data_IF_003186583822
#
_entry.id   IF_003186583822
#
_cell.length_a   1.000
_cell.length_b   1.000
_cell.length_c   1.000
_cell.angle_alpha   90.00
_cell.angle_beta   90.00
_cell.angle_gamma   90.00
#
_symmetry.space_group_name_H-M   'P 1'
#
loop_
_entity.id
_entity.type
_entity.pdbx_description
1 polymer ?
#
# COMPACT_ATOMS: atom_id res chain seq x y z
N UNK A 1 -32.11 -10.88 32.05
CA UNK A 1 -31.29 -10.79 30.77
C UNK A 1 -30.41 -9.19 31.41
N UNK A 2 -29.15 -9.44 31.39
CA UNK A 2 -28.73 -8.51 31.80
C UNK A 2 -28.47 -7.29 30.33
N UNK A 3 -28.83 -5.75 31.01
CA UNK A 3 -28.67 -4.86 29.77
C UNK A 3 -27.59 -4.85 28.95
N UNK A 4 -26.40 -5.17 29.36
CA UNK A 4 -25.74 -5.70 27.89
C UNK A 4 -25.68 -7.33 27.24
N UNK A 5 -26.24 -8.16 27.60
CA UNK A 5 -27.05 -8.83 26.86
C UNK A 5 -28.13 -8.96 25.97
N UNK A 6 -29.32 -8.00 26.23
CA UNK A 6 -30.01 -7.26 25.07
C UNK A 6 -29.22 -6.57 24.36
N UNK A 7 -28.64 -5.75 24.33
CA UNK A 7 -28.04 -4.81 23.35
C UNK A 7 -27.35 -5.96 22.19
N UNK A 8 -26.50 -6.44 22.56
CA UNK A 8 -25.60 -7.56 21.49
C UNK A 8 -26.31 -8.80 20.83
N UNK A 9 -27.78 -9.31 21.15
CA UNK A 9 -28.71 -9.17 20.18
C UNK A 9 -29.69 -8.73 19.71
N UNK A 10 -30.13 -7.42 20.16
CA UNK A 10 -30.74 -6.65 19.26
C UNK A 10 -30.40 -6.06 18.08
N UNK A 11 -28.99 -5.79 18.13
CA UNK A 11 -28.09 -4.96 16.93
C UNK A 11 -28.66 -5.91 15.39
N UNK A 12 -28.03 -6.90 15.63
CA UNK A 12 -27.78 -7.92 14.44
C UNK A 12 -29.27 -8.54 14.20
N UNK A 13 -30.53 -8.82 14.84
CA UNK A 13 -31.56 -8.88 14.35
C UNK A 13 -32.08 -7.89 14.13
N UNK A 14 -32.42 -6.54 14.25
CA UNK A 14 -32.97 -5.46 13.95
C UNK A 14 -32.52 -5.51 12.48
N UNK A 15 -30.54 -5.21 12.50
CA UNK A 15 -30.15 -5.00 10.83
C UNK A 15 -31.37 -6.36 9.93
N UNK A 16 -31.35 -7.52 10.33
CA UNK A 16 -31.77 -8.88 9.80
C UNK A 16 -33.38 -8.65 9.22
N UNK A 17 -34.30 -7.72 10.12
CA UNK A 17 -35.54 -7.28 9.97
C UNK A 17 -35.68 -6.37 9.00
N UNK A 18 -35.12 -5.05 8.99
CA UNK A 18 -34.61 -4.17 8.34
C UNK A 18 -34.16 -4.72 6.74
N UNK A 19 -32.92 -5.72 6.75
CA UNK A 19 -33.25 -6.14 5.09
C UNK A 19 -34.03 -7.15 4.77
N UNK A 20 -35.11 -7.85 5.52
CA UNK A 20 -35.47 -8.54 5.40
C UNK A 20 -37.07 -7.87 4.58
N UNK A 21 -37.40 -6.58 5.48
CA UNK A 21 -38.46 -5.93 5.08
C UNK A 21 -38.35 -5.37 3.71
N UNK A 22 -37.16 -4.60 3.33
CA UNK A 22 -36.62 -3.92 2.06
C UNK A 22 -37.07 -5.36 0.99
N UNK A 23 -35.95 -6.34 1.18
CA UNK A 23 -36.21 -7.53 0.28
C UNK A 23 -37.98 -8.06 0.18
N UNK A 24 -38.52 -8.17 1.13
CA UNK A 24 -40.14 -8.59 0.71
C UNK A 24 -41.13 -7.24 0.04
N UNK A 25 -40.91 -6.05 0.10
CA UNK A 25 -41.42 -4.61 0.05
C UNK A 25 -41.22 -3.96 -1.48
N UNK A 26 -39.43 -4.00 -1.57
CA UNK A 26 -38.99 -3.75 -2.69
C UNK A 26 -39.32 -4.19 -3.86
N UNK A 27 -39.81 -3.16 -4.85
CA UNK A 27 -40.04 -4.08 -6.34
C UNK A 27 -38.79 -4.69 -6.82
N UNK A 28 -39.06 -5.41 -7.11
CA UNK A 28 -37.66 -6.66 -7.64
C UNK A 28 -37.83 -6.80 -9.34
N UNK A 29 -37.22 -5.70 -10.30
CA UNK A 29 -37.32 -5.99 -12.00
C UNK A 29 -35.52 -6.05 -12.64
N UNK A 30 -35.18 -7.75 -12.41
CA UNK A 30 -33.93 -8.01 -12.61
C UNK A 30 -34.15 -7.81 -14.06
N UNK A 31 -32.79 -7.12 -15.07
CA UNK A 31 -33.11 -7.07 -16.43
C UNK A 31 -31.05 -7.37 -16.94
N UNK A 32 -30.88 -7.85 -17.83
CA UNK A 32 -29.41 -8.21 -18.30
C UNK A 32 -28.65 -7.20 -18.54
N UNK A 33 -29.06 -6.11 -18.65
CA UNK A 33 -28.30 -4.83 -18.51
C UNK A 33 -28.08 -3.93 -16.62
N UNK A 34 -28.70 -4.39 -16.13
CA UNK A 34 -28.90 -4.07 -14.38
C UNK A 34 -27.94 -5.11 -13.86
N UNK A 35 -27.92 -6.20 -14.02
CA UNK A 35 -27.44 -7.16 -13.27
C UNK A 35 -25.61 -7.62 -13.61
N UNK A 36 -25.60 -6.65 -15.08
CA UNK A 36 -24.38 -6.74 -15.70
C UNK A 36 -23.19 -5.31 -14.73
N UNK A 37 -22.53 -5.44 -14.66
CA UNK A 37 -21.42 -4.65 -14.22
C UNK A 37 -21.56 -3.49 -15.14
N UNK A 38 -21.73 -1.99 -14.55
CA UNK A 38 -21.38 -0.69 -15.32
C UNK A 38 -20.49 -0.66 -16.05
N UNK A 39 -19.90 -0.88 -17.05
CA UNK A 39 -18.49 -0.64 -18.02
C UNK A 39 -19.13 0.65 -19.64
N UNK A 40 -18.00 1.52 -19.30
CA UNK A 40 -17.78 2.54 -20.26
C UNK A 40 -18.31 1.94 -21.90
N UNK A 41 -18.90 0.89 -22.02
CA UNK A 41 -19.23 0.54 -23.46
C UNK A 41 -17.82 -0.07 -24.27
N UNK A 42 -17.41 -0.98 -23.35
CA UNK A 42 -16.32 -1.85 -23.60
C UNK A 42 -16.15 -3.17 -22.21
N UNK A 43 -16.30 -4.25 -22.96
CA UNK A 43 -16.49 -5.60 -22.15
C UNK A 43 -15.02 -5.47 -21.42
N UNK A 44 -15.04 -5.76 -20.47
CA UNK A 44 -13.09 -5.76 -20.19
C UNK A 44 -13.05 -7.61 -20.04
N UNK A 45 -11.71 -7.80 -21.06
CA UNK A 45 -11.42 -8.80 -21.94
C UNK A 45 -11.17 -9.96 -20.97
N UNK A 46 -12.16 -11.00 -20.89
CA UNK A 46 -12.06 -12.50 -20.46
C UNK A 46 -10.34 -12.95 -19.96
N UNK A 47 -9.75 -12.73 -19.83
CA UNK A 47 -7.98 -12.85 -19.30
C UNK A 47 -7.32 -12.67 -17.87
N UNK A 48 -7.86 -11.06 -18.09
CA UNK A 48 -6.89 -10.28 -17.07
C UNK A 48 -7.85 -9.77 -15.92
N UNK A 49 -8.08 -10.60 -14.92
CA UNK A 49 -8.77 -9.96 -14.13
C UNK A 49 -7.78 -9.49 -12.53
N UNK A 50 -6.86 -9.71 -12.99
CA UNK A 50 -5.35 -9.03 -12.04
C UNK A 50 -4.92 -7.37 -12.30
N UNK A 51 -5.66 -6.58 -11.90
CA UNK A 51 -4.87 -5.37 -11.88
C UNK A 51 -3.68 -5.10 -11.27
N UNK A 52 -2.47 -4.14 -11.58
CA UNK A 52 -1.57 -4.05 -11.35
C UNK A 52 -1.23 -3.20 -9.94
N UNK A 53 -1.48 -3.42 -9.00
CA UNK A 53 -1.48 -2.71 -7.63
C UNK A 53 0.12 -2.22 -6.99
N UNK A 54 0.42 -0.77 -7.10
CA UNK A 54 1.76 -1.12 -6.54
C UNK A 54 1.70 -1.42 -4.91
N UNK A 55 3.56 -1.39 -4.38
CA UNK A 55 3.79 -2.19 -3.43
C UNK A 55 3.89 -1.21 -2.35
N UNK A 56 3.41 -0.19 -2.27
CA UNK A 56 3.28 0.46 -1.01
C UNK A 56 1.76 0.66 -0.56
N UNK A 57 0.76 -0.11 -1.34
CA UNK A 57 -0.40 -0.62 -0.21
C UNK A 57 0.44 -1.80 1.03
N UNK A 58 0.96 -2.32 0.36
CA UNK A 58 1.10 -3.74 1.32
C UNK A 58 2.04 -3.38 2.41
N UNK A 59 2.95 -2.12 1.78
CA UNK A 59 3.65 -1.39 3.15
C UNK A 59 3.25 -1.13 3.91
N UNK A 60 2.25 -0.38 3.58
CA UNK A 60 1.41 0.79 4.52
C UNK A 60 0.74 -0.73 5.33
N UNK A 61 -0.12 -1.30 5.02
CA UNK A 61 -0.63 -2.50 5.64
C UNK A 61 0.37 -3.43 6.57
N UNK A 62 1.39 -3.24 6.43
CA UNK A 62 2.48 -3.73 7.65
C UNK A 62 3.16 -3.15 8.74
N UNK A 63 2.89 -1.72 8.18
CA UNK A 63 3.40 -0.57 8.98
C UNK A 63 1.98 -0.80 9.88
N UNK A 64 0.89 -0.60 9.71
CA UNK A 64 -0.26 -0.39 10.36
C UNK A 64 -0.72 -2.09 11.36
N UNK A 65 -0.16 -2.76 11.10
CA UNK A 65 0.01 -4.14 11.32
C UNK A 65 0.93 -4.21 12.89
N UNK A 66 1.94 -3.94 12.67
CA UNK A 66 3.02 -3.34 13.54
C UNK A 66 2.96 -2.02 14.75
N UNK A 67 2.33 -1.39 14.21
CA UNK A 67 1.36 -0.47 15.37
C UNK A 67 0.81 -0.94 16.21
N UNK A 68 -0.12 -1.70 15.44
CA UNK A 68 -1.38 -2.23 16.53
C UNK A 68 -0.64 -3.47 17.50
N UNK A 69 0.16 -3.82 17.05
CA UNK A 69 1.22 -5.44 17.93
C UNK A 69 2.15 -3.87 18.96
N UNK A 70 2.01 -2.97 18.61
CA UNK A 70 2.87 -2.34 19.86
C UNK A 70 1.63 -1.86 20.85
N UNK A 71 0.58 -1.33 20.37
CA UNK A 71 -0.60 -0.78 21.13
C UNK A 71 -0.75 -2.04 21.70
N UNK A 72 -1.00 -3.25 21.65
CA UNK A 72 -1.35 -4.60 21.94
C UNK A 72 0.01 -4.66 23.57
N UNK A 73 0.93 -4.59 22.94
CA UNK A 73 2.27 -4.79 24.27
C UNK A 73 1.93 -3.81 25.59
N UNK A 74 1.70 -2.70 24.84
CA UNK A 74 1.50 -1.55 25.84
C UNK A 74 0.19 -2.10 26.69
N UNK A 75 -1.20 -2.48 26.21
CA UNK A 75 -1.81 -2.81 26.99
C UNK A 75 -1.94 -3.53 28.31
N UNK A 76 -1.45 -4.67 28.63
CA UNK A 76 -0.72 -5.05 30.23
C UNK A 76 -0.18 -3.93 31.22
N UNK A 77 0.44 -3.48 30.43
CA UNK A 77 1.33 -2.54 30.71
C UNK A 77 0.55 -1.65 32.21
N UNK A 78 -0.60 -1.35 30.79
CA UNK A 78 -1.79 -0.05 31.23
C UNK A 78 -2.42 -0.93 32.63
N UNK A 79 -2.59 -1.84 32.33
CA UNK A 79 -3.54 -2.67 32.76
C UNK A 79 -3.01 -3.15 34.33
N UNK A 80 -1.46 -3.58 34.47
CA UNK A 80 -1.31 -3.42 35.65
C UNK A 80 0.03 -2.75 36.08
N UNK A 81 -0.34 -1.38 35.97
CA UNK A 81 0.55 -0.15 36.64
C UNK A 81 1.05 -0.44 37.65
N UNK A 82 0.06 -0.41 38.43
CA UNK A 82 0.51 -0.37 39.87
C UNK A 82 1.76 -1.39 40.33
N UNK A 83 1.38 -2.78 39.84
CA UNK A 83 2.54 -3.83 40.43
C UNK A 83 3.79 -3.49 39.82
N UNK A 84 3.66 -3.18 38.25
CA UNK A 84 5.05 -3.28 38.11
C UNK A 84 6.08 -1.96 38.11
N UNK A 85 5.84 -0.94 38.93
CA UNK A 85 6.33 -0.06 39.14
C UNK A 85 6.97 1.21 38.17
N UNK A 86 7.91 1.58 38.33
CA UNK A 86 9.16 2.48 37.60
C UNK A 86 9.66 1.46 36.94
N UNK A 87 9.77 0.22 37.29
CA UNK A 87 10.97 -0.68 36.31
C UNK A 87 10.23 -1.05 35.26
N UNK A 88 9.29 -1.84 35.53
CA UNK A 88 7.85 -2.20 34.17
C UNK A 88 8.02 -0.71 32.94
N UNK A 89 7.56 0.45 33.52
CA UNK A 89 7.87 1.58 32.74
C UNK A 89 9.29 1.94 31.65
N UNK A 90 10.29 1.79 32.12
CA UNK A 90 11.84 1.55 31.59
C UNK A 90 11.62 0.97 30.53
N UNK A 91 11.31 -0.30 30.84
CA UNK A 91 11.30 -1.38 29.96
C UNK A 91 10.37 -1.20 28.83
N UNK A 92 9.00 -0.93 28.97
CA UNK A 92 8.11 -0.08 28.13
C UNK A 92 8.79 0.95 27.38
N UNK A 93 9.23 1.90 27.69
CA UNK A 93 9.57 3.06 27.42
C UNK A 93 11.05 2.65 26.24
N UNK A 94 11.67 1.37 26.57
CA UNK A 94 12.67 1.04 26.11
C UNK A 94 12.27 0.40 24.44
N UNK A 95 11.46 -0.17 24.46
CA UNK A 95 10.81 -1.07 23.92
C UNK A 95 9.96 -0.06 22.76
N UNK A 96 9.27 0.90 23.06
CA UNK A 96 8.38 1.92 22.41
C UNK A 96 9.51 2.87 21.73
N UNK A 97 10.49 2.80 22.52
CA UNK A 97 11.66 3.70 21.45
C UNK A 97 12.42 3.17 20.55
N UNK A 98 12.39 1.72 20.19
CA UNK A 98 13.31 1.01 19.87
C UNK A 98 12.05 0.93 18.21
N UNK A 99 11.19 0.32 18.82
CA UNK A 99 9.64 -0.03 17.34
C UNK A 99 9.89 1.80 16.65
N UNK A 100 9.54 2.69 16.97
CA UNK A 100 9.57 4.25 16.74
C UNK A 100 10.63 4.02 15.96
N UNK A 101 11.69 3.46 16.25
CA UNK A 101 12.99 4.12 15.57
C UNK A 101 12.63 3.14 14.12
N UNK A 102 12.57 2.12 14.45
CA UNK A 102 12.33 1.18 13.08
C UNK A 102 11.22 1.82 11.83
N UNK A 103 9.90 2.40 12.94
CA UNK A 103 9.21 3.38 12.08
C UNK A 103 9.48 4.48 11.38
N UNK A 104 10.17 5.31 12.29
CA UNK A 104 11.03 6.58 11.35
C UNK A 104 11.80 6.15 10.44
N UNK A 105 12.66 5.20 10.38
CA UNK A 105 13.54 4.59 9.20
C UNK A 105 12.77 4.61 7.73
N UNK A 106 11.81 3.86 8.09
CA UNK A 106 11.11 3.17 6.94
C UNK A 106 9.99 4.45 6.70
N UNK A 107 9.88 5.46 7.43
CA UNK A 107 9.13 6.94 6.67
C UNK A 107 10.77 7.63 5.89
N UNK A 108 11.57 7.50 6.73
CA UNK A 108 12.63 8.51 5.60
C UNK A 108 13.32 7.60 4.43
N UNK A 109 12.86 6.54 4.17
CA UNK A 109 13.17 5.86 3.31
C UNK A 109 12.09 6.03 1.57
N UNK A 110 11.19 7.19 2.37
CA UNK A 110 9.97 7.15 1.62
C UNK A 110 9.12 6.38 0.62
N UNK A 111 9.37 4.67 1.60
CA UNK A 111 8.37 3.47 1.24
C UNK A 111 6.94 3.77 1.37
N UNK A 112 6.39 4.92 1.72
CA UNK A 112 4.75 5.27 1.94
C UNK A 112 3.92 6.18 0.88
N UNK A 113 5.45 6.58 -0.45
CA UNK A 113 5.29 7.65 -1.65
C UNK A 113 4.02 6.98 -2.30
N UNK A 114 2.83 7.47 -2.60
CA UNK A 114 2.10 6.26 -3.55
C UNK A 114 2.62 7.46 -5.03
N UNK A 115 3.21 6.79 -5.44
CA UNK A 115 3.70 7.13 -6.95
C UNK A 115 2.57 7.25 -7.87
N UNK A 116 1.86 8.61 -8.23
CA UNK A 116 1.11 8.25 -9.24
C UNK A 116 1.76 8.76 -10.45
N UNK A 117 1.48 7.60 -11.39
CA UNK A 117 2.05 7.50 -12.78
C UNK A 117 1.65 8.69 -13.99
N UNK A 118 0.61 9.40 -13.40
CA UNK A 118 0.58 11.34 -13.64
C UNK A 118 1.74 11.66 -13.47
N UNK A 119 2.87 12.15 -12.44
CA UNK A 119 3.39 12.97 -12.46
C UNK A 119 4.95 12.23 -12.70
N UNK A 120 5.38 11.38 -13.48
CA UNK A 120 5.89 10.75 -14.44
C UNK A 120 5.95 11.14 -15.49
N UNK A 121 4.37 11.43 -16.48
CA UNK A 121 4.50 11.60 -17.47
C UNK A 121 4.57 13.86 -17.46
N UNK A 122 4.39 14.10 -16.34
CA UNK A 122 4.36 15.95 -16.32
C UNK A 122 5.89 15.52 -16.12
N UNK A 123 6.78 15.18 -15.73
CA UNK A 123 8.59 15.51 -15.62
C UNK A 123 9.30 14.98 -17.03
N UNK A 124 8.34 14.10 -18.08
CA UNK A 124 8.76 13.74 -19.15
C UNK A 124 7.77 14.89 -20.26
N UNK A 125 6.92 15.99 -19.82
CA UNK A 125 6.36 16.73 -20.54
C UNK A 125 7.07 18.05 -20.81
N UNK A 126 7.95 17.96 -19.80
CA UNK A 126 8.87 19.49 -19.79
C UNK A 126 9.62 19.78 -21.09
N UNK A 127 10.37 18.39 -21.47
CA UNK A 127 11.18 18.29 -22.63
C UNK A 127 10.27 17.89 -24.14
N UNK A 128 8.87 17.94 -24.02
CA UNK A 128 8.16 18.64 -25.48
C UNK A 128 7.92 17.30 -26.70
N UNK A 129 8.22 15.72 -25.66
CA UNK A 129 7.47 14.63 -26.69
C UNK A 129 6.46 14.01 -25.82
N UNK A 130 5.66 13.52 -27.16
CA UNK A 130 4.32 13.18 -27.07
C UNK A 130 4.04 11.17 -26.72
N UNK A 131 4.73 10.86 -25.53
CA UNK A 131 4.48 9.08 -25.67
C UNK A 131 3.04 8.76 -25.29
N UNK A 132 2.81 8.09 -26.63
CA UNK A 132 1.63 7.23 -25.69
C UNK A 132 2.03 5.76 -24.92
N UNK A 133 1.96 5.60 -23.69
CA UNK A 133 1.79 4.51 -23.34
C UNK A 133 1.04 3.18 -22.90
N UNK A 134 0.74 2.59 -24.10
CA UNK A 134 -0.26 1.22 -24.25
C UNK A 134 -0.11 0.72 -23.19
N UNK A 135 -0.54 0.41 -22.09
CA UNK A 135 -0.06 -0.48 -21.17
C UNK A 135 -1.15 -1.94 -21.15
N UNK A 136 -1.29 -2.27 -22.41
CA UNK A 136 -2.34 -3.46 -22.64
C UNK A 136 -1.04 -4.21 -23.55
N UNK A 137 -0.35 -4.77 -23.21
CA UNK A 137 0.45 -6.11 -23.89
C UNK A 137 1.38 -6.84 -23.22
N UNK A 138 1.09 -7.83 -22.74
CA UNK A 138 1.68 -9.23 -22.00
C UNK A 138 2.41 -9.70 -23.24
N UNK A 139 3.75 -9.52 -22.85
CA UNK A 139 5.06 -10.22 -23.70
C UNK A 139 4.55 -10.59 -25.13
N UNK A 140 4.48 -10.10 -25.95
CA UNK A 140 5.02 -10.35 -27.41
C UNK A 140 6.20 -9.50 -28.03
N UNK A 141 7.76 -10.60 -28.01
CA UNK A 141 8.33 -9.23 -29.13
C UNK A 141 7.74 -9.37 -30.23
N UNK A 142 7.46 -8.69 -31.08
CA UNK A 142 6.44 -8.36 -32.71
C UNK A 142 8.08 -8.06 -33.30
N UNK A 143 8.97 -8.90 -34.07
CA UNK A 143 9.76 -8.29 -34.75
C UNK A 143 9.71 -7.31 -35.82
N UNK A 144 9.39 -6.17 -36.14
CA UNK A 144 8.62 -5.48 -37.24
C UNK A 144 10.22 -4.91 -37.39
N UNK A 145 10.90 -5.37 -38.59
CA UNK A 145 12.14 -5.29 -38.96
C UNK A 145 11.73 -3.56 -39.69
N UNK A 146 12.42 -2.31 -39.90
CA UNK A 146 12.63 -1.26 -40.73
C UNK A 146 14.34 -1.04 -40.32
N UNK A 147 14.67 -1.18 -41.51
CA UNK A 147 15.93 -0.83 -41.81
C UNK A 147 15.69 0.90 -41.99
N UNK A 148 17.43 1.03 -41.38
CA UNK A 148 18.19 2.49 -41.75
C UNK A 148 17.94 4.00 -41.77
N UNK A 149 18.55 4.62 -41.31
CA UNK A 149 20.13 4.72 -40.59
C UNK A 149 20.40 5.99 -40.41
N UNK A 150 20.78 6.62 -39.14
CA UNK A 150 21.91 7.59 -39.92
C UNK A 150 22.44 7.42 -37.95
N UNK A 151 23.67 7.23 -38.44
CA UNK A 151 25.37 7.50 -37.34
C UNK A 151 25.39 8.29 -35.82
N UNK A 152 25.66 7.71 -35.44
CA UNK A 152 27.15 7.95 -34.54
C UNK A 152 26.47 9.03 -33.40
N UNK A 153 26.52 8.08 -31.82
CA UNK A 153 27.03 8.82 -30.78
C UNK A 153 27.45 7.59 -30.48
N UNK A 154 28.91 6.87 -29.94
CA UNK A 154 29.82 7.03 -29.09
C UNK A 154 29.65 7.51 -27.56
N UNK A 155 30.39 6.84 -27.22
CA UNK A 155 30.65 7.06 -25.47
C UNK A 155 29.52 8.12 -24.92
N UNK A 156 29.02 6.59 -23.87
CA UNK A 156 28.53 6.58 -22.59
C UNK A 156 28.29 5.19 -22.17
N UNK A 157 29.03 4.10 -22.52
CA UNK A 157 28.87 3.23 -21.60
C UNK A 157 30.45 2.77 -20.80
N UNK A 158 29.88 3.92 -19.98
CA UNK A 158 31.23 4.16 -18.57
C UNK A 158 30.35 4.40 -17.14
N UNK A 159 29.34 3.32 -16.98
CA UNK A 159 28.94 3.22 -16.05
C UNK A 159 28.12 1.97 -15.52
N UNK A 160 29.26 1.56 -15.59
CA UNK A 160 28.87 0.01 -14.96
C UNK A 160 30.05 0.27 -13.41
N UNK A 161 30.02 1.09 -12.77
CA UNK A 161 30.07 1.13 -11.44
C UNK A 161 29.18 2.14 -10.79
N UNK A 162 27.84 0.97 -10.50
CA UNK A 162 27.40 1.56 -8.45
C UNK A 162 26.41 0.01 -8.53
N UNK A 163 27.28 -0.57 -8.59
CA UNK A 163 26.90 -2.08 -7.94
C UNK A 163 27.94 -1.84 -6.40
N UNK A 164 27.47 -2.08 -5.62
CA UNK A 164 28.24 -1.80 -3.78
C UNK A 164 28.09 -0.67 -3.46
N UNK A 165 27.40 0.04 -3.20
CA UNK A 165 27.05 1.06 -2.10
C UNK A 165 25.87 1.37 -1.20
N UNK A 166 25.62 -0.23 -0.19
CA UNK A 166 24.48 -0.54 0.46
C UNK A 166 24.89 -0.46 1.76
N UNK A 167 26.00 -0.43 1.98
CA UNK A 167 26.80 -1.07 3.32
C UNK A 167 27.34 0.12 4.02
N UNK A 168 27.80 1.49 4.01
CA UNK A 168 27.86 2.92 4.22
C UNK A 168 27.39 3.65 5.16
N UNK A 169 25.62 3.78 4.43
CA UNK A 169 24.41 4.59 5.44
C UNK A 169 24.70 3.99 6.79
N UNK A 170 25.00 2.57 7.39
CA UNK A 170 24.04 2.21 8.46
C UNK A 170 25.63 2.81 9.54
N UNK A 171 26.74 2.42 9.14
CA UNK A 171 27.84 3.17 9.81
C UNK A 171 27.90 4.69 10.19
N UNK A 172 26.86 5.29 8.98
CA UNK A 172 27.24 6.79 8.80
C UNK A 172 26.19 7.51 9.77
N UNK A 173 25.44 6.72 9.87
CA UNK A 173 23.93 6.95 11.13
C UNK A 173 24.27 6.99 12.45
N UNK A 174 25.14 5.71 12.44
CA UNK A 174 25.69 5.38 14.09
C UNK A 174 26.83 6.27 14.61
N UNK A 175 28.02 6.37 13.71
CA UNK A 175 28.96 7.31 14.07
C UNK A 175 28.31 9.26 14.06
N UNK A 176 27.36 9.52 13.62
CA UNK A 176 26.08 10.85 13.89
C UNK A 176 25.75 11.13 15.42
N UNK A 177 25.47 9.81 15.53
CA UNK A 177 25.00 9.89 17.22
C UNK A 177 25.78 9.38 18.45
N UNK A 178 27.24 9.52 18.30
CA UNK A 178 27.84 9.43 19.47
C UNK A 178 29.41 10.01 19.38
N UNK A 179 28.30 11.91 19.31
CA UNK A 179 29.16 13.16 19.14
C UNK A 179 28.06 13.81 19.38
#
# INVERSE_FOLDING_TARGET
>A
MTSQTFFFIFIPILGVILLSINLIFAPHNPYEEKDSAFECGFHSFLGQNRSEFSISFFIFALLFLLFDLEILLVYPYVVSGYVNGVFGLIILLLFFIILTLGFAFELGKNALTIESRQANYLYINKNGYRLMVDRSSSKRCVPIRIRLAKKRAINLIGKELSCRESRCRIVAVIARLLD
#
